data_IF_461298604630
#
_entry.id   IF_461298604630
#
_cell.length_a   1.000
_cell.length_b   1.000
_cell.length_c   1.000
_cell.angle_alpha   90.00
_cell.angle_beta   90.00
_cell.angle_gamma   90.00
#
_symmetry.space_group_name_H-M   'P 1'
#
loop_
_entity.id
_entity.type
_entity.pdbx_description
1 polymer ?
#
# COMPACT_ATOMS: atom_id res chain seq x y z
N UNK A 1 -0.89 22.72 12.96
CA UNK A 1 -0.52 21.38 14.01
C UNK A 1 0.66 20.83 13.05
N UNK A 2 2.10 21.58 14.00
CA UNK A 2 3.21 20.65 12.79
C UNK A 2 3.32 19.00 12.80
N UNK A 3 3.08 18.45 11.46
CA UNK A 3 2.89 17.24 11.43
C UNK A 3 4.10 17.02 10.44
N UNK A 4 3.86 15.45 10.28
CA UNK A 4 5.33 14.76 9.51
C UNK A 4 4.95 14.87 8.33
N UNK A 5 6.26 15.10 7.76
CA UNK A 5 6.53 15.39 6.28
C UNK A 5 5.86 14.24 5.15
N UNK A 6 6.18 12.98 6.01
CA UNK A 6 5.43 12.08 5.62
C UNK A 6 3.83 11.49 5.21
N UNK A 7 2.97 11.68 6.39
CA UNK A 7 1.82 11.94 6.37
C UNK A 7 1.57 13.64 5.17
N UNK A 8 2.18 14.28 5.09
CA UNK A 8 2.12 15.18 4.25
C UNK A 8 2.06 14.70 3.06
N UNK A 9 2.80 14.26 2.25
CA UNK A 9 3.38 13.49 1.63
C UNK A 9 1.74 12.54 1.29
N UNK A 10 1.57 11.51 2.02
CA UNK A 10 0.42 10.33 1.74
C UNK A 10 -0.52 10.75 1.50
N UNK A 11 -1.10 12.10 1.82
CA UNK A 11 -2.34 12.88 1.87
C UNK A 11 -2.34 13.46 0.23
N UNK A 12 -0.88 14.39 0.09
CA UNK A 12 -0.97 15.05 -0.86
C UNK A 12 -1.13 13.97 -2.20
N UNK A 13 -0.49 12.53 -2.33
CA UNK A 13 -0.19 11.68 -3.32
C UNK A 13 -1.54 10.84 -3.38
N UNK A 14 -2.23 10.84 -2.37
CA UNK A 14 -3.76 9.95 -2.17
C UNK A 14 -4.48 10.73 -3.15
N UNK A 15 -4.66 12.33 -3.52
CA UNK A 15 -5.55 13.54 -3.82
C UNK A 15 -5.28 13.51 -5.19
N UNK A 16 -3.71 13.68 -5.10
CA UNK A 16 -3.20 13.43 -6.70
C UNK A 16 -4.16 12.43 -7.45
N UNK A 17 -3.93 11.07 -7.31
CA UNK A 17 -3.71 10.13 -7.82
C UNK A 17 -5.32 9.91 -7.44
N UNK A 18 -6.13 10.20 -6.67
CA UNK A 18 -7.71 9.89 -6.84
C UNK A 18 -7.95 8.72 -6.02
N UNK A 19 -6.57 8.37 -5.05
CA UNK A 19 -6.93 7.24 -4.30
C UNK A 19 -6.30 5.83 -5.24
N UNK A 20 -6.05 5.93 -5.88
CA UNK A 20 -6.08 4.59 -6.38
C UNK A 20 -4.50 3.95 -6.57
N UNK A 21 -3.13 4.67 -5.74
CA UNK A 21 -1.96 3.98 -5.54
C UNK A 21 -1.97 3.00 -4.81
N UNK A 22 -3.30 2.76 -3.62
CA UNK A 22 -2.56 1.80 -2.34
C UNK A 22 -3.57 0.70 -3.37
N UNK A 23 -4.00 0.29 -4.65
CA UNK A 23 -4.45 -0.21 -5.78
C UNK A 23 -3.32 -1.01 -6.30
N UNK A 24 -2.14 -0.08 -6.52
CA UNK A 24 -1.62 -0.73 -7.27
C UNK A 24 -0.57 -2.16 -7.29
N UNK A 25 -1.10 -2.75 -8.12
CA UNK A 25 -0.12 -4.36 -8.02
C UNK A 25 1.48 -4.02 -8.63
N UNK A 26 2.27 -4.73 -7.89
CA UNK A 26 3.64 -4.76 -8.10
C UNK A 26 3.98 -6.23 -8.57
N UNK A 27 4.89 -6.39 -9.37
CA UNK A 27 5.61 -7.94 -9.69
C UNK A 27 6.89 -7.71 -8.55
N UNK A 28 6.15 -9.14 -8.07
CA UNK A 28 7.34 -9.32 -6.77
C UNK A 28 6.81 -10.61 -6.14
N UNK A 29 8.28 -11.34 -5.94
CA UNK A 29 7.99 -12.96 -4.82
C UNK A 29 7.04 -12.73 -4.03
N UNK A 30 6.63 -11.83 -3.33
CA UNK A 30 6.05 -11.55 -1.96
C UNK A 30 4.39 -10.82 -2.40
N UNK A 31 3.72 -11.54 -1.96
CA UNK A 31 1.88 -10.19 -1.88
C UNK A 31 1.53 -10.42 -0.80
N UNK A 32 1.10 -9.39 0.07
CA UNK A 32 0.14 -9.79 1.24
C UNK A 32 -1.68 -9.83 0.54
N UNK A 33 -2.23 -10.91 1.22
CA UNK A 33 -3.73 -11.13 0.68
C UNK A 33 -4.48 -10.20 2.27
N UNK A 34 -5.44 -9.46 1.29
CA UNK A 34 -5.97 -8.84 2.81
C UNK A 34 -7.11 -10.05 3.89
N UNK A 35 -6.61 -9.95 4.76
CA UNK A 35 -7.54 -11.45 5.44
C UNK A 35 -8.64 -10.21 7.00
N UNK A 36 -9.78 -10.96 7.09
CA UNK A 36 -10.11 -10.58 8.40
C UNK A 36 -9.29 -10.46 9.91
N UNK A 37 -8.24 -11.08 9.97
CA UNK A 37 -7.45 -12.04 10.99
C UNK A 37 -6.20 -12.57 10.48
N UNK A 38 -5.21 -12.41 11.10
CA UNK A 38 -4.20 -12.93 11.06
C UNK A 38 -3.31 -12.06 9.57
N UNK A 39 -2.21 -12.99 9.22
CA UNK A 39 -1.57 -12.77 7.47
C UNK A 39 -1.33 -13.58 6.76
N UNK A 40 -1.96 -13.33 5.53
CA UNK A 40 -1.74 -14.06 5.00
C UNK A 40 -0.54 -13.21 3.91
N UNK A 41 0.50 -13.70 3.40
CA UNK A 41 1.48 -14.15 2.56
C UNK A 41 1.36 -14.75 1.49
N UNK A 42 1.48 -14.50 0.21
CA UNK A 42 1.36 -15.58 -1.12
C UNK A 42 2.83 -14.91 -1.19
N UNK A 43 3.51 -16.59 -1.68
CA UNK A 43 5.14 -16.64 -2.41
C UNK A 43 4.83 -16.99 -3.76
N UNK A 44 4.96 -16.17 -4.69
CA UNK A 44 5.30 -16.82 -6.02
C UNK A 44 6.37 -17.53 -6.38
N UNK A 45 6.03 -19.01 -7.01
CA UNK A 45 7.26 -19.91 -7.10
C UNK A 45 8.22 -19.55 -7.76
N UNK A 46 9.53 -19.51 -7.79
CA UNK A 46 10.81 -19.17 -9.03
C UNK A 46 11.04 -19.32 -9.71
#
# INVERSE_FOLDING_TARGET
QPHSEVAALAVFLDRLSGGTAVHREFSGPLRIRPSPRGKVVLESEP
#
